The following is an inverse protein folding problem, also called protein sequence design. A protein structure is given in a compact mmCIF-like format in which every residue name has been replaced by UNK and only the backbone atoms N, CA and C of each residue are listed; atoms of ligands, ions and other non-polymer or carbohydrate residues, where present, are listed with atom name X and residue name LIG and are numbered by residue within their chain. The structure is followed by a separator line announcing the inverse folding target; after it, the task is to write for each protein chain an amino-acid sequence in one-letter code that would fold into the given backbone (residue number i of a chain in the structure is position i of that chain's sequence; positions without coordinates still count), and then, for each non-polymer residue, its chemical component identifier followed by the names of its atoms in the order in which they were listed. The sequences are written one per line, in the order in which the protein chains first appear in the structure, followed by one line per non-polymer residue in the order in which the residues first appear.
data_IF_377026453338
#
_entry.id   IF_377026453338
#
_cell.length_a   1.000
_cell.length_b   1.000
_cell.length_c   1.000
_cell.angle_alpha   90.00
_cell.angle_beta   90.00
_cell.angle_gamma   90.00
#
_symmetry.space_group_name_H-M   'P 1'
#
loop_
_entity.id
_entity.type
_entity.pdbx_description
1 polymer ?
#
# COMPACT_ATOMS: atom_id res chain seq x y z
N UNK A 1 1.31 -51.34 -46.62
CA UNK A 1 2.35 -51.34 -46.39
C UNK A 1 3.45 -49.81 -46.89
N UNK A 2 2.85 -48.81 -46.70
CA UNK A 2 4.64 -47.81 -46.58
C UNK A 2 4.77 -47.20 -48.31
N UNK A 3 4.97 -45.77 -48.74
CA UNK A 3 5.14 -44.45 -48.04
C UNK A 3 5.10 -43.69 -48.88
N UNK A 4 4.54 -42.45 -48.97
CA UNK A 4 5.04 -41.18 -48.20
C UNK A 4 6.43 -40.48 -49.53
N UNK A 5 6.11 -39.52 -50.09
CA UNK A 5 6.31 -38.25 -50.31
C UNK A 5 8.44 -38.04 -50.53
N UNK A 6 8.31 -36.90 -50.81
CA UNK A 6 8.02 -35.29 -51.06
C UNK A 6 8.77 -34.83 -52.19
N UNK A 7 8.33 -33.68 -53.07
CA UNK A 7 9.29 -32.71 -53.97
C UNK A 7 8.39 -31.19 -53.76
N UNK A 8 9.49 -30.39 -52.57
CA UNK A 8 9.58 -29.29 -52.67
C UNK A 8 9.52 -28.20 -54.05
N UNK A 9 9.10 -27.15 -54.09
CA UNK A 9 9.50 -25.84 -55.05
C UNK A 9 8.81 -24.86 -53.96
N UNK A 10 9.78 -24.31 -54.00
CA UNK A 10 9.05 -22.48 -53.51
C UNK A 10 8.37 -21.59 -54.23
N UNK A 11 7.95 -20.69 -53.31
CA UNK A 11 6.85 -19.46 -53.92
C UNK A 11 6.90 -18.68 -52.85
N UNK A 12 7.53 -17.09 -52.74
CA UNK A 12 7.52 -16.22 -52.37
C UNK A 12 6.57 -15.03 -53.16
N UNK A 13 5.91 -13.82 -53.31
CA UNK A 13 4.63 -13.53 -52.33
C UNK A 13 3.89 -13.12 -53.15
N UNK A 14 2.36 -13.30 -53.61
CA UNK A 14 1.98 -13.02 -54.30
C UNK A 14 0.52 -11.93 -53.72
N UNK A 15 0.78 -10.97 -53.60
CA UNK A 15 -0.27 -9.29 -53.08
C UNK A 15 -1.85 -9.49 -54.15
N UNK A 16 -2.30 -9.79 -53.13
CA UNK A 16 -3.69 -9.78 -53.77
C UNK A 16 -4.93 -9.27 -52.68
N UNK A 17 -4.67 -8.26 -52.61
CA UNK A 17 -5.71 -7.11 -52.10
C UNK A 17 -7.06 -7.50 -52.64
N UNK A 18 -7.75 -8.01 -52.16
CA UNK A 18 -9.59 -8.30 -53.17
C UNK A 18 -10.43 -7.66 -51.57
N UNK A 19 -11.03 -7.11 -52.49
CA UNK A 19 -12.12 -6.34 -51.64
C UNK A 19 -13.03 -6.78 -50.13
N UNK A 20 -12.85 -8.13 -50.46
CA UNK A 20 -13.34 -9.28 -49.48
C UNK A 20 -12.41 -9.35 -48.13
N UNK A 21 -11.49 -8.90 -48.27
CA UNK A 21 -10.34 -9.36 -47.03
C UNK A 21 -10.56 -7.85 -45.97
N UNK A 22 -11.37 -7.02 -46.33
CA UNK A 22 -11.42 -5.76 -45.04
C UNK A 22 -12.06 -5.76 -44.04
N UNK A 23 -13.48 -6.68 -44.28
CA UNK A 23 -14.42 -7.81 -43.04
C UNK A 23 -13.70 -8.84 -42.38
N UNK A 24 -13.18 -9.49 -42.78
CA UNK A 24 -11.81 -10.34 -42.34
C UNK A 24 -10.82 -9.68 -41.62
N UNK A 25 -10.34 -8.56 -42.05
CA UNK A 25 -9.48 -7.65 -41.20
C UNK A 25 -10.21 -6.59 -39.95
N UNK A 26 -11.02 -6.25 -39.56
CA UNK A 26 -11.50 -5.84 -39.31
C UNK A 26 -12.66 -6.90 -37.64
N UNK A 27 -12.88 -8.15 -38.21
CA UNK A 27 -13.53 -9.00 -37.04
C UNK A 27 -12.40 -9.37 -36.20
N UNK A 28 -11.00 -10.04 -37.56
CA UNK A 28 -9.83 -10.25 -37.15
C UNK A 28 -8.89 -9.62 -36.01
N UNK A 29 -9.06 -8.22 -36.26
CA UNK A 29 -8.97 -7.41 -35.40
C UNK A 29 -9.65 -6.43 -33.63
N UNK A 30 -10.57 -7.18 -34.25
CA UNK A 30 -12.08 -6.70 -32.82
C UNK A 30 -11.58 -8.04 -31.84
N UNK A 31 -11.25 -9.41 -32.61
CA UNK A 31 -11.49 -10.58 -31.90
C UNK A 31 -10.15 -10.71 -31.13
N UNK A 32 -9.03 -10.33 -32.07
CA UNK A 32 -7.07 -10.19 -31.24
C UNK A 32 -7.80 -9.16 -30.29
N UNK A 33 -8.03 -7.89 -30.39
CA UNK A 33 -8.11 -6.91 -28.97
C UNK A 33 -8.89 -7.43 -28.13
N UNK A 34 -9.65 -8.59 -28.05
CA UNK A 34 -10.93 -8.80 -27.19
C UNK A 34 -10.39 -9.88 -26.25
N UNK A 35 -9.25 -10.19 -27.24
CA UNK A 35 -8.42 -11.70 -26.32
C UNK A 35 -7.28 -10.91 -25.61
N UNK A 36 -6.79 -9.82 -26.56
CA UNK A 36 -5.58 -8.90 -25.02
C UNK A 36 -6.50 -8.38 -24.19
N UNK A 37 -7.50 -7.82 -24.25
CA UNK A 37 -8.18 -7.54 -23.04
C UNK A 37 -8.38 -8.44 -22.29
N UNK A 38 -8.72 -9.50 -22.59
CA UNK A 38 -9.07 -10.79 -21.79
C UNK A 38 -7.61 -11.41 -21.00
N UNK A 39 -6.53 -11.81 -21.79
CA UNK A 39 -5.60 -11.72 -21.05
C UNK A 39 -4.48 -10.65 -20.05
N UNK A 40 -5.17 -9.29 -20.80
CA UNK A 40 -4.61 -8.16 -19.50
C UNK A 40 -5.62 -8.37 -18.00
N UNK A 41 -6.92 -8.90 -18.14
CA UNK A 41 -7.95 -9.12 -17.05
C UNK A 41 -7.64 -10.41 -16.30
N UNK A 42 -6.88 -11.08 -17.24
CA UNK A 42 -6.63 -12.41 -16.33
C UNK A 42 -5.33 -12.01 -15.43
N UNK A 43 -4.38 -11.37 -16.53
CA UNK A 43 -2.71 -10.85 -15.61
C UNK A 43 -3.37 -9.89 -13.93
N UNK A 44 -4.09 -8.69 -14.30
CA UNK A 44 -4.80 -7.67 -13.33
C UNK A 44 -5.54 -8.60 -12.57
N UNK A 45 -6.35 -9.74 -12.55
CA UNK A 45 -6.57 -10.59 -11.47
C UNK A 45 -5.36 -11.35 -10.78
N UNK A 46 -4.53 -11.56 -11.32
CA UNK A 46 -3.84 -12.54 -10.90
C UNK A 46 -2.67 -11.34 -9.82
N UNK A 47 -2.39 -10.59 -10.29
CA UNK A 47 -1.32 -9.29 -9.77
C UNK A 47 -2.14 -8.63 -8.08
N UNK A 48 -3.95 -8.53 -8.59
CA UNK A 48 -4.74 -8.32 -7.34
C UNK A 48 -4.70 -9.26 -6.65
N UNK A 49 -4.74 -10.37 -7.03
CA UNK A 49 -4.43 -11.54 -6.17
C UNK A 49 -3.33 -12.08 -5.20
N UNK A 50 -2.71 -12.01 -5.93
CA UNK A 50 -1.14 -11.68 -5.37
C UNK A 50 -0.79 -10.46 -4.20
N UNK A 51 -1.38 -9.19 -4.66
CA UNK A 51 -1.19 -8.34 -3.87
C UNK A 51 -2.04 -8.31 -2.39
N UNK A 52 -3.24 -9.69 -2.54
CA UNK A 52 -4.39 -9.40 -1.44
C UNK A 52 -3.78 -10.33 -0.33
N UNK A 53 -2.79 -11.80 -1.26
CA UNK A 53 -1.83 -12.69 -0.70
C UNK A 53 -0.99 -11.84 0.33
N UNK A 54 -0.11 -11.22 -0.11
CA UNK A 54 0.64 -10.00 0.35
C UNK A 54 -0.12 -9.13 1.65
N UNK A 55 -1.16 -8.71 1.20
CA UNK A 55 -2.03 -7.86 2.38
C UNK A 55 -2.48 -8.94 3.50
N UNK A 56 -2.89 -10.16 3.04
CA UNK A 56 -2.85 -11.13 4.33
C UNK A 56 -1.73 -11.48 4.95
N UNK A 57 -0.83 -11.36 4.54
CA UNK A 57 0.62 -11.55 5.13
C UNK A 57 1.01 -10.60 6.03
N UNK A 58 0.58 -9.22 5.71
CA UNK A 58 0.95 -8.20 6.45
C UNK A 58 0.04 -7.98 7.86
N UNK A 59 -1.39 -8.35 7.62
CA UNK A 59 -2.73 -7.91 8.54
C UNK A 59 -2.34 -9.14 9.35
N UNK A 60 -1.48 -10.61 9.55
CA UNK A 60 -1.01 -11.43 10.58
C UNK A 60 -0.11 -10.80 11.64
N UNK A 61 0.51 -9.57 11.10
CA UNK A 61 1.58 -9.28 12.06
C UNK A 61 0.51 -7.63 12.83
N UNK A 62 -0.59 -7.13 12.52
CA UNK A 62 -1.28 -6.39 13.41
C UNK A 62 -1.99 -7.19 14.37
N UNK A 63 -2.00 -6.48 15.95
CA UNK A 63 -2.86 -6.92 17.51
C UNK A 63 -4.37 -7.23 16.46
N UNK A 64 -5.15 -8.34 17.00
CA UNK A 64 -6.19 -8.65 16.33
C UNK A 64 -7.34 -7.72 16.21
N UNK A 65 -7.01 -6.74 17.43
CA UNK A 65 -7.87 -5.28 17.49
C UNK A 65 -8.11 -4.62 16.72
N UNK A 66 -6.86 -3.93 16.36
CA UNK A 66 -6.27 -3.03 15.19
C UNK A 66 -7.02 -3.31 13.76
N UNK A 67 -6.70 -4.76 13.43
CA UNK A 67 -7.46 -5.15 12.36
C UNK A 67 -9.01 -5.15 12.45
N UNK A 68 -9.73 -5.68 13.33
CA UNK A 68 -11.20 -5.08 13.52
C UNK A 68 -11.57 -3.88 13.47
N UNK A 69 -10.77 -2.91 13.94
CA UNK A 69 -11.09 -1.91 13.90
C UNK A 69 -11.06 -1.08 13.10
N UNK A 70 -10.05 -1.48 11.95
CA UNK A 70 -9.24 -0.53 10.74
C UNK A 70 -10.88 -1.35 9.80
N UNK A 71 -11.32 -2.40 9.61
CA UNK A 71 -12.46 -3.00 8.95
C UNK A 71 -13.96 -2.58 9.14
N UNK A 72 -13.82 -2.17 10.70
CA UNK A 72 -15.28 -1.22 11.52
C UNK A 72 -15.32 0.30 10.79
N UNK A 73 -14.04 0.84 10.41
CA UNK A 73 -13.58 2.17 9.80
C UNK A 73 -14.10 2.06 8.24
N UNK A 74 -13.74 1.10 7.57
CA UNK A 74 -14.15 1.39 6.18
C UNK A 74 -15.42 0.64 6.39
N UNK A 75 -16.39 -0.39 6.65
CA UNK A 75 -17.48 -0.52 6.84
C UNK A 75 -18.57 0.86 7.16
N UNK A 76 -18.30 1.68 8.20
CA UNK A 76 -18.62 2.95 8.61
C UNK A 76 -18.26 3.94 7.14
N UNK A 77 -17.16 4.10 6.86
CA UNK A 77 -17.09 4.78 5.27
C UNK A 77 -17.76 4.34 4.77
N UNK A 78 -17.87 3.07 3.99
CA UNK A 78 -18.52 2.50 3.17
C UNK A 78 -20.25 3.19 3.59
N UNK A 79 -20.69 2.63 4.29
CA UNK A 79 -22.11 2.80 4.83
C UNK A 79 -22.36 4.29 5.10
N UNK A 80 -21.73 4.95 5.86
CA UNK A 80 -21.50 6.92 5.69
C UNK A 80 -21.06 7.48 4.40
N UNK A 81 -20.25 6.77 3.35
CA UNK A 81 -19.94 7.46 2.23
C UNK A 81 -20.56 7.49 1.66
N UNK A 82 -20.66 8.43 0.80
CA UNK A 82 -21.03 9.10 -0.77
C UNK A 82 -21.32 8.04 -1.68
N UNK A 83 -21.05 6.26 -1.64
CA UNK A 83 -20.88 5.70 -2.58
C UNK A 83 -22.42 4.24 -2.51
N UNK A 84 -22.71 4.20 -1.31
CA UNK A 84 -23.77 3.74 -0.78
C UNK A 84 -25.19 4.77 -0.56
N UNK A 85 -25.13 5.77 0.12
CA UNK A 85 -26.48 6.27 0.13
C UNK A 85 -26.58 7.23 -0.70
N UNK A 86 -25.88 7.60 -1.73
CA UNK A 86 -25.96 7.78 -3.21
C UNK A 86 -26.80 7.29 -3.98
N UNK A 87 -26.00 6.27 -4.10
CA UNK A 87 -26.45 4.79 -4.97
C UNK A 87 -28.21 4.54 -4.83
N UNK A 88 -27.92 4.02 -3.48
CA UNK A 88 -29.27 3.71 -2.90
C UNK A 88 -30.42 4.86 -3.05
N UNK A 89 -30.12 5.58 -2.81
CA UNK A 89 -31.00 7.29 -3.12
C UNK A 89 -31.56 7.10 -4.65
N UNK A 90 -30.45 7.24 -5.30
CA UNK A 90 -30.48 7.23 -6.58
C UNK A 90 -31.37 6.25 -7.62
N UNK A 91 -31.00 4.98 -7.01
CA UNK A 91 -31.53 3.80 -7.60
C UNK A 91 -32.87 3.39 -6.84
N UNK A 92 -33.53 3.98 -6.06
CA UNK A 92 -34.43 3.65 -5.32
C UNK A 92 -34.84 2.55 -4.75
N UNK A 93 -33.25 1.70 -3.97
CA UNK A 93 -33.16 0.69 -3.27
C UNK A 93 -32.94 1.10 -1.73
N UNK A 94 -34.52 1.04 -1.20
CA UNK A 94 -34.80 1.07 0.18
C UNK A 94 -34.10 0.18 0.94
N UNK A 95 -33.75 -1.44 0.33
CA UNK A 95 -33.38 -2.23 1.30
C UNK A 95 -32.01 -2.23 1.43
N UNK A 96 -31.03 -2.07 0.19
CA UNK A 96 -29.99 -1.42 0.06
C UNK A 96 -29.93 -0.66 1.22
N UNK A 97 -30.17 0.43 1.30
CA UNK A 97 -29.97 1.82 2.15
C UNK A 97 -30.04 0.65 3.54
N UNK A 98 -31.35 0.14 3.86
CA UNK A 98 -31.23 -0.54 5.31
C UNK A 98 -30.25 -1.24 5.64
N UNK A 99 -29.87 -1.71 4.85
CA UNK A 99 -28.49 -3.04 4.95
C UNK A 99 -27.39 -2.33 5.01
N UNK A 100 -27.11 -1.03 4.43
CA UNK A 100 -25.85 -0.34 4.66
C UNK A 100 -26.08 0.50 5.56
N UNK A 101 -26.87 0.97 6.52
CA UNK A 101 -27.66 1.33 7.49
C UNK A 101 -27.20 0.33 9.31
N UNK A 102 -27.73 -0.89 8.43
CA UNK A 102 -27.12 -1.94 9.71
C UNK A 102 -25.90 -2.48 9.94
N UNK A 103 -25.12 -2.32 8.90
CA UNK A 103 -23.73 -2.47 8.67
C UNK A 103 -22.72 -1.54 9.28
N UNK A 104 -23.39 -0.08 8.95
CA UNK A 104 -22.81 1.18 9.60
C UNK A 104 -22.71 1.26 11.16
N UNK A 105 -24.16 0.94 11.50
CA UNK A 105 -24.60 0.89 13.12
C UNK A 105 -23.60 -0.09 13.69
N UNK A 106 -23.31 -1.23 13.22
CA UNK A 106 -22.56 -2.72 13.78
C UNK A 106 -21.31 -1.73 13.64
N UNK A 107 -20.62 -1.38 12.73
CA UNK A 107 -19.57 -1.13 12.80
C UNK A 107 -18.83 -0.16 13.58
N UNK A 108 -19.64 1.05 13.59
CA UNK A 108 -20.04 2.14 15.17
C UNK A 108 -19.70 1.37 16.20
N UNK A 109 -20.55 0.10 16.46
CA UNK A 109 -20.55 -1.20 17.87
C UNK A 109 -18.87 -1.49 17.79
N UNK A 110 -18.31 -1.84 16.96
CA UNK A 110 -17.19 -2.13 16.96
C UNK A 110 -16.23 -1.49 17.49
N UNK A 111 -16.16 0.15 16.72
CA UNK A 111 -15.26 1.25 17.12
C UNK A 111 -15.09 1.59 18.23
N UNK A 112 -16.04 1.32 19.01
CA UNK A 112 -16.51 1.91 20.13
C UNK A 112 -16.36 0.85 21.29
N UNK A 113 -16.09 -1.07 20.67
CA UNK A 113 -16.06 -1.72 21.74
C UNK A 113 -14.39 -1.70 22.64
N UNK A 114 -14.27 -2.09 23.83
CA UNK A 114 -13.32 -2.29 24.65
C UNK A 114 -12.14 -2.77 23.43
N UNK A 115 -12.05 -3.78 23.21
CA UNK A 115 -11.02 -4.49 22.61
C UNK A 115 -10.64 -3.28 21.34
N UNK A 116 -11.39 -3.09 20.60
CA UNK A 116 -11.03 -1.85 19.22
C UNK A 116 -10.51 -0.83 20.34
N UNK A 117 -10.72 -0.12 21.39
CA UNK A 117 -10.11 0.97 22.17
C UNK A 117 -8.66 0.64 22.60
N UNK A 118 -8.92 -0.83 23.38
CA UNK A 118 -7.57 -1.02 23.67
C UNK A 118 -6.73 -1.10 22.53
N UNK A 119 -6.97 -1.83 21.31
CA UNK A 119 -6.13 -1.75 20.64
C UNK A 119 -5.36 -0.19 20.00
N UNK A 120 -6.25 0.25 20.30
CA UNK A 120 -5.44 1.91 20.38
C UNK A 120 -4.78 2.31 20.76
N UNK A 121 -4.74 2.06 22.23
CA UNK A 121 -4.01 2.55 23.37
C UNK A 121 -3.02 1.76 23.65
N UNK A 122 -2.81 0.65 23.22
CA UNK A 122 -1.65 -0.03 22.70
C UNK A 122 -0.63 0.62 21.91
N UNK A 123 -0.93 1.02 20.75
CA UNK A 123 -0.70 1.43 19.45
C UNK A 123 -0.18 3.02 20.08
N UNK A 124 -1.13 3.90 20.39
CA UNK A 124 -0.20 4.86 21.17
C UNK A 124 1.02 4.96 21.98
N UNK A 125 0.64 3.73 23.34
CA UNK A 125 2.19 3.54 23.89
C UNK A 125 2.79 3.00 23.29
N UNK A 126 2.64 2.42 22.04
CA UNK A 126 3.84 1.99 21.13
C UNK A 126 4.72 2.98 20.67
N UNK A 127 3.78 4.00 20.04
CA UNK A 127 4.70 5.16 19.40
C UNK A 127 4.86 6.08 20.48
N UNK A 128 4.45 6.45 21.66
CA UNK A 128 5.68 7.16 22.79
C UNK A 128 6.69 6.17 23.00
N UNK A 129 6.75 4.94 23.71
CA UNK A 129 7.91 4.29 23.81
C UNK A 129 9.09 4.54 22.43
N UNK A 130 8.36 4.30 21.47
CA UNK A 130 9.39 4.37 19.84
C UNK A 130 9.76 6.20 19.83
N UNK A 131 8.79 7.06 20.43
CA UNK A 131 9.63 8.25 20.20
C UNK A 131 10.60 8.73 21.05
N UNK A 132 10.35 8.07 22.24
CA UNK A 132 11.04 8.35 23.51
C UNK A 132 12.82 7.27 23.67
N UNK A 133 12.38 6.39 22.48
CA UNK A 133 13.79 5.87 22.33
C UNK A 133 14.55 6.38 21.18
N UNK A 134 13.84 6.95 20.10
CA UNK A 134 14.85 8.02 19.70
C UNK A 134 14.96 9.07 19.88
N UNK A 135 14.71 9.71 20.74
CA UNK A 135 14.60 10.80 21.55
C UNK A 135 15.78 10.76 22.18
N UNK A 136 16.45 9.55 23.55
CA UNK A 136 17.17 9.18 23.69
C UNK A 136 18.15 9.08 23.04
N UNK A 137 18.11 8.28 22.05
CA UNK A 137 19.37 7.95 20.96
C UNK A 137 19.69 9.68 20.40
N UNK A 138 19.60 10.38 19.57
CA UNK A 138 19.47 12.08 19.25
C UNK A 138 19.80 12.81 20.75
N UNK A 139 19.48 12.25 21.32
CA UNK A 139 20.46 13.11 22.90
C UNK A 139 21.99 12.54 23.16
N UNK A 140 22.27 11.22 22.43
CA UNK A 140 23.42 10.96 22.39
C UNK A 140 24.15 11.18 21.23
N UNK A 141 23.68 11.87 20.35
CA UNK A 141 24.33 12.02 18.73
C UNK A 141 25.37 12.95 19.13
N UNK A 142 26.54 12.94 18.86
CA UNK A 142 27.95 13.98 18.85
C UNK A 142 27.42 15.43 18.53
N UNK A 143 27.48 16.42 19.99
CA UNK A 143 27.14 18.10 19.66
C UNK A 143 28.34 18.76 19.26
N UNK A 144 28.25 19.76 18.46
CA UNK A 144 29.34 21.09 18.41
C UNK A 144 29.18 22.15 18.19
N UNK A 145 30.10 23.15 18.85
CA UNK A 145 29.98 24.42 19.03
C UNK A 145 30.82 25.00 17.91
N UNK A 146 30.51 26.30 17.49
CA UNK A 146 31.58 26.73 16.46
C UNK A 146 32.23 27.86 17.27
N UNK A 147 33.24 27.89 17.46
CA UNK A 147 34.69 28.98 17.94
C UNK A 147 35.24 29.46 17.23
N UNK A 148 35.18 31.22 17.66
CA UNK A 148 36.55 31.74 16.53
C UNK A 148 37.73 31.87 17.17
N UNK A 149 38.87 31.42 16.43
CA UNK A 149 40.01 31.60 17.59
C UNK A 149 40.88 32.86 17.22
N UNK A 150 41.98 32.77 17.91
CA UNK A 150 42.63 33.84 18.20
C UNK A 150 43.19 34.27 16.28
N UNK A 151 43.42 33.48 15.76
CA UNK A 151 43.72 33.90 14.03
C UNK A 151 41.97 34.29 13.22
N UNK A 152 41.18 34.35 13.93
CA UNK A 152 40.08 34.71 13.33
C UNK A 152 39.37 33.81 12.34
N UNK A 153 39.72 32.42 12.50
CA UNK A 153 39.19 31.52 11.97
C UNK A 153 37.86 30.48 12.76
N UNK A 154 37.11 29.80 12.31
CA UNK A 154 35.98 29.54 12.68
C UNK A 154 36.46 28.02 13.28
N UNK A 155 36.75 27.48 14.39
CA UNK A 155 37.10 25.75 13.95
C UNK A 155 35.75 25.17 14.99
N UNK A 156 35.43 24.09 14.61
CA UNK A 156 34.28 22.89 14.93
C UNK A 156 35.15 22.98 16.29
N UNK A 157 34.06 22.82 17.42
CA UNK A 157 34.79 22.26 18.67
C UNK A 157 33.63 21.23 18.89
N UNK A 158 34.19 19.90 18.99
CA UNK A 158 33.56 18.19 19.76
C UNK A 158 33.19 18.40 21.29
N UNK A 159 31.41 18.98 21.48
CA UNK A 159 31.22 19.14 22.91
C UNK A 159 29.74 18.10 23.22
N UNK A 160 29.79 18.46 24.64
CA UNK A 160 28.41 17.91 24.78
C UNK A 160 27.42 19.00 25.06
N UNK A 161 27.44 20.22 25.19
CA UNK A 161 26.82 21.59 24.99
C UNK A 161 26.43 21.73 23.93
N UNK A 162 26.95 21.85 22.74
CA UNK A 162 26.50 22.00 21.47
C UNK A 162 25.40 22.20 20.94
N UNK A 163 25.08 22.97 20.23
CA UNK A 163 23.73 23.71 19.53
C UNK A 163 23.47 22.80 18.42
N UNK A 164 24.79 22.39 17.35
CA UNK A 164 25.07 21.68 16.40
C UNK A 164 25.00 19.81 16.19
N UNK A 165 23.97 19.70 16.07
CA UNK A 165 24.91 17.83 15.31
C UNK A 165 24.91 17.92 13.85
N UNK A 166 25.72 16.80 13.15
CA UNK A 166 25.24 16.02 11.90
C UNK A 166 24.19 15.58 11.69
N UNK A 167 24.34 16.62 10.78
CA UNK A 167 23.06 15.89 9.53
C UNK A 167 22.60 14.63 9.53
N UNK A 168 23.61 13.47 8.97
CA UNK A 168 23.79 12.45 8.43
C UNK A 168 23.54 11.29 9.63
N UNK A 169 23.74 11.84 10.70
CA UNK A 169 24.07 11.04 12.21
C UNK A 169 22.17 11.02 12.77
N UNK A 170 21.76 12.44 12.71
CA UNK A 170 20.28 12.85 12.67
C UNK A 170 19.42 12.03 11.91
N UNK A 171 19.85 11.91 10.93
CA UNK A 171 18.48 11.30 9.74
C UNK A 171 18.73 10.25 9.68
N UNK A 172 20.28 9.14 9.87
CA UNK A 172 19.97 7.75 10.58
C UNK A 172 18.82 7.49 11.32
N UNK A 173 18.73 8.16 12.82
CA UNK A 173 17.99 7.90 13.26
C UNK A 173 16.24 7.76 12.94
N UNK A 174 16.13 8.72 11.80
CA UNK A 174 15.39 8.90 11.64
C UNK A 174 14.42 7.97 10.44
N UNK A 175 15.04 6.86 10.06
CA UNK A 175 15.01 6.50 8.84
C UNK A 175 13.67 5.60 9.43
N UNK A 176 12.78 4.93 8.26
CA UNK A 176 11.82 4.56 8.61
C UNK A 176 11.90 3.04 9.44
N UNK A 177 13.11 2.34 8.88
CA UNK A 177 13.27 0.92 9.64
C UNK A 177 13.94 1.02 10.85
N UNK A 178 14.61 2.13 11.52
CA UNK A 178 15.07 2.52 12.67
C UNK A 178 13.69 3.10 13.55
N UNK A 179 13.08 4.11 12.60
CA UNK A 179 11.94 3.75 13.84
C UNK A 179 11.17 2.55 14.51
N UNK A 180 10.61 1.97 12.73
CA UNK A 180 9.68 0.84 12.97
C UNK A 180 10.41 0.11 14.36
N UNK A 181 12.02 -0.37 14.32
CA UNK A 181 12.58 -0.96 14.68
C UNK A 181 12.59 -0.48 16.94
N UNK A 182 12.32 0.50 16.26
CA UNK A 182 12.08 1.39 17.65
C UNK A 182 10.61 0.94 18.44
N UNK A 183 9.65 0.98 17.50
CA UNK A 183 8.12 0.65 17.87
C UNK A 183 8.15 -0.57 18.34
N UNK A 184 8.93 -1.69 17.38
CA UNK A 184 8.55 -3.13 18.15
C UNK A 184 9.54 -3.27 18.94
N UNK A 185 10.28 -2.41 19.39
CA UNK A 185 11.33 -2.74 21.13
C UNK A 185 10.12 -1.78 22.19
N UNK A 186 9.08 -1.23 21.58
CA UNK A 186 8.23 -0.45 23.17
C UNK A 186 6.88 -1.53 23.08
N UNK A 187 7.09 -2.54 22.45
CA UNK A 187 5.78 -3.61 22.89
C UNK A 187 6.97 -4.92 23.66
N UNK A 188 7.91 -5.05 23.91
CA UNK A 188 8.88 -6.21 24.53
C UNK A 188 9.11 -5.77 25.72
N UNK A 189 8.63 -5.06 26.78
CA UNK A 189 8.46 -4.54 27.69
C UNK A 189 7.01 -4.78 28.64
#
# INVERSE_FOLDING_TARGET
MTTHHTSGAADLPEAGCSKHHLIHCSQCRHDNMVRDLRAENDRLTTQLAALAAGQATAAQQAPAGESLRTDALCDLSYSHGLKAGWNYCASDDLAGFERAQKIGTEALRTIKSPTAQAAVSVQEDLLDAAFEAVRKRLCGVQRYSFVLDDDGLVRRVRDRAGNWIEFDEAHALLDPMVVDAARKQGGAT
#
